data_IF_478911225396
#
_entry.id   IF_478911225396
#
_cell.length_a   1.000
_cell.length_b   1.000
_cell.length_c   1.000
_cell.angle_alpha   90.00
_cell.angle_beta   90.00
_cell.angle_gamma   90.00
#
_symmetry.space_group_name_H-M   'P 1'
#
loop_
_entity.id
_entity.type
_entity.pdbx_description
1 polymer ?
#
# COMPACT_ATOMS: atom_id res chain seq x y z
N UNK A 1 -19.07 4.86 7.42
CA UNK A 1 -17.76 5.52 7.13
C UNK A 1 -16.72 5.15 8.44
N UNK A 2 -17.53 5.10 9.87
CA UNK A 2 -16.52 4.52 10.83
C UNK A 2 -16.50 2.94 10.59
N UNK A 3 -17.73 2.55 9.94
CA UNK A 3 -17.43 0.57 10.05
C UNK A 3 -16.58 0.55 8.89
N UNK A 4 -16.45 1.11 7.80
CA UNK A 4 -15.17 0.99 7.00
C UNK A 4 -13.50 1.31 7.01
N UNK A 5 -13.73 2.51 8.11
CA UNK A 5 -11.95 2.67 8.66
C UNK A 5 -11.40 1.43 9.79
N UNK A 6 -12.86 1.30 10.45
CA UNK A 6 -12.49 0.29 11.53
C UNK A 6 -12.17 -1.34 11.16
N UNK A 7 -13.12 -1.88 9.33
CA UNK A 7 -12.45 -2.91 9.06
C UNK A 7 -11.16 -2.45 8.54
N UNK A 8 -10.86 -1.58 7.64
CA UNK A 8 -9.40 -1.58 7.00
C UNK A 8 -8.33 -1.61 8.25
N UNK A 9 -8.29 -1.06 9.91
CA UNK A 9 -7.52 -1.18 11.06
C UNK A 9 -7.75 -2.79 10.91
N UNK A 10 -8.60 -3.54 10.89
CA UNK A 10 -8.86 -4.85 11.36
C UNK A 10 -7.90 -5.26 10.09
N UNK A 11 -7.90 -5.23 9.14
CA UNK A 11 -7.48 -5.58 7.64
C UNK A 11 -5.75 -5.68 7.62
N UNK A 12 -5.80 -4.26 7.78
CA UNK A 12 -4.16 -3.55 8.27
C UNK A 12 -3.46 -4.66 9.65
N UNK A 13 -4.10 -4.78 10.71
CA UNK A 13 -3.49 -5.79 11.60
C UNK A 13 -3.65 -7.26 11.66
N UNK A 14 -4.25 -7.86 10.63
CA UNK A 14 -4.36 -9.11 10.41
C UNK A 14 -3.12 -9.18 9.28
N UNK A 15 -2.94 -8.71 8.22
CA UNK A 15 -2.25 -8.52 7.38
C UNK A 15 -0.83 -7.75 7.66
N UNK A 16 -0.23 -7.53 8.61
CA UNK A 16 0.95 -6.96 9.14
C UNK A 16 2.02 -7.85 9.21
N UNK A 17 3.18 -7.54 9.18
CA UNK A 17 4.19 -8.47 9.48
C UNK A 17 3.96 -9.41 10.87
N UNK A 18 4.17 -10.94 10.99
CA UNK A 18 3.88 -11.79 11.92
C UNK A 18 5.05 -12.22 12.19
N UNK A 19 6.71 -11.98 11.63
CA UNK A 19 7.47 -12.49 12.01
C UNK A 19 7.92 -12.35 12.99
N UNK A 20 8.55 -13.36 13.92
CA UNK A 20 9.09 -12.92 15.39
C UNK A 20 9.73 -11.60 15.46
N UNK A 21 10.51 -11.28 14.80
CA UNK A 21 11.71 -9.84 14.44
C UNK A 21 10.89 -8.60 14.67
N UNK A 22 9.59 -8.70 13.73
CA UNK A 22 9.19 -8.15 13.26
C UNK A 22 7.48 -7.28 14.30
N UNK A 23 7.15 -8.34 15.48
CA UNK A 23 6.08 -7.74 16.03
C UNK A 23 6.42 -6.55 16.79
N UNK A 24 7.08 -6.12 17.36
CA UNK A 24 7.32 -5.00 17.48
C UNK A 24 6.99 -3.54 17.07
N UNK A 25 7.28 -3.82 15.66
CA UNK A 25 7.13 -2.72 14.61
C UNK A 25 5.73 -2.13 15.19
N UNK A 26 5.13 -0.80 15.19
CA UNK A 26 3.96 -0.43 15.55
C UNK A 26 3.54 -0.17 13.48
N UNK A 27 1.98 -0.48 13.72
CA UNK A 27 1.31 -0.34 12.41
C UNK A 27 1.47 1.61 12.72
N UNK A 28 2.68 2.15 11.51
CA UNK A 28 2.66 3.43 11.67
C UNK A 28 1.55 4.50 11.11
N UNK A 29 0.31 3.77 10.29
CA UNK A 29 -0.70 4.62 9.45
C UNK A 29 -1.66 3.71 9.47
N UNK A 30 -3.06 4.62 10.37
CA UNK A 30 -4.58 3.68 10.47
C UNK A 30 -5.08 3.88 9.14
N UNK A 31 -5.97 2.97 9.06
CA UNK A 31 -7.12 2.95 8.41
C UNK A 31 -8.11 4.16 7.93
N UNK A 32 -8.02 4.80 8.40
CA UNK A 32 -8.49 5.93 8.52
C UNK A 32 -7.82 6.96 7.11
N UNK A 33 -6.02 7.38 6.96
CA UNK A 33 -5.52 7.69 6.10
C UNK A 33 -5.56 6.90 4.25
N UNK A 34 -5.80 5.71 4.96
CA UNK A 34 -5.87 4.81 3.67
C UNK A 34 -7.35 4.94 2.71
N UNK A 35 -8.23 5.18 3.89
CA UNK A 35 -9.60 5.60 3.15
C UNK A 35 -9.64 7.04 2.78
N UNK A 36 -8.97 8.20 3.36
CA UNK A 36 -8.69 9.31 3.20
C UNK A 36 -8.31 9.82 1.83
N UNK A 37 -7.57 8.94 1.56
CA UNK A 37 -6.25 8.97 0.20
C UNK A 37 -6.97 8.08 -0.90
N UNK A 38 -7.80 7.19 -0.46
CA UNK A 38 -8.34 6.61 -2.00
C UNK A 38 -9.36 7.49 -2.18
N UNK A 39 -10.01 8.59 -1.18
CA UNK A 39 -11.32 9.28 -1.39
C UNK A 39 -10.98 10.52 -2.24
N UNK A 40 -9.56 10.73 -1.52
CA UNK A 40 -9.26 12.40 -2.37
C UNK A 40 -8.86 12.44 -3.49
N UNK A 41 -8.04 10.88 -3.96
CA UNK A 41 -7.21 10.89 -4.98
C UNK A 41 -8.47 9.82 -6.19
N UNK A 42 -9.49 9.59 -5.82
CA UNK A 42 -10.55 8.77 -6.35
C UNK A 42 -9.75 7.60 -7.14
N UNK A 43 -9.17 6.87 -5.92
CA UNK A 43 -8.32 5.84 -5.83
C UNK A 43 -9.27 4.19 -5.56
N UNK A 44 -9.02 3.50 -6.23
CA UNK A 44 -10.08 1.95 -5.54
C UNK A 44 -9.45 1.80 -4.34
N UNK A 45 -9.76 1.55 -3.40
CA UNK A 45 -9.58 1.35 -1.90
C UNK A 45 -8.53 0.02 -1.82
N UNK A 46 -8.95 -0.91 -2.52
CA UNK A 46 -8.30 -1.91 -3.26
C UNK A 46 -6.97 -2.26 -3.42
N UNK A 47 -6.69 -1.37 -4.19
CA UNK A 47 -5.60 -1.18 -4.65
C UNK A 47 -4.52 -0.42 -3.64
N UNK A 48 -4.56 0.66 -3.01
CA UNK A 48 -4.15 1.33 -1.96
C UNK A 48 -3.53 0.25 -0.64
N UNK A 49 -4.85 -0.86 -0.73
CA UNK A 49 -4.31 -1.38 0.92
C UNK A 49 -3.41 -3.06 0.23
N UNK A 50 -3.69 -3.23 -1.81
CA UNK A 50 -3.14 -4.11 -2.24
C UNK A 50 -1.85 -4.07 -2.14
N UNK A 51 -1.41 -2.76 -2.44
CA UNK A 51 0.56 -2.39 -2.69
C UNK A 51 0.72 -2.54 -1.04
N UNK A 52 -0.07 -1.57 -0.46
CA UNK A 52 1.04 -1.26 0.87
C UNK A 52 1.18 -2.58 2.00
N UNK A 53 0.41 -3.67 1.55
CA UNK A 53 0.35 -5.30 2.13
C UNK A 53 1.78 -5.53 1.06
N UNK A 54 1.35 -5.59 0.12
CA UNK A 54 2.76 -6.48 -0.96
C UNK A 54 4.31 -6.28 -0.53
N UNK A 55 4.24 -4.38 -0.54
CA UNK A 55 5.36 -3.60 -0.95
C UNK A 55 6.66 -3.67 0.68
N UNK A 56 5.50 -3.46 2.01
CA UNK A 56 5.89 -3.58 3.17
C UNK A 56 5.43 -4.08 4.06
N UNK A 57 4.07 -4.72 4.00
CA UNK A 57 2.77 -5.21 5.16
C UNK A 57 2.49 -4.06 5.98
N UNK A 58 1.77 -2.82 5.43
CA UNK A 58 1.53 -1.93 5.62
C UNK A 58 2.58 -0.66 6.88
N UNK A 59 4.15 -0.94 5.86
CA UNK A 59 5.29 -0.05 7.02
C UNK A 59 5.57 -0.74 8.04
N UNK A 60 5.26 -2.51 7.86
CA UNK A 60 5.55 -3.11 9.39
C UNK A 60 6.36 -4.14 8.88
N UNK A 61 6.80 -4.54 7.54
CA UNK A 61 7.55 -5.27 7.93
C UNK A 61 9.54 -4.61 8.06
N UNK A 62 9.98 -5.43 8.47
CA UNK A 62 11.76 -4.90 8.58
C UNK A 62 12.97 -5.43 7.72
N UNK A 63 13.07 -4.10 7.48
CA UNK A 63 14.23 -4.39 6.32
C UNK A 63 15.66 -3.83 7.41
N UNK A 64 16.79 -5.14 6.89
CA UNK A 64 17.83 -5.17 7.66
C UNK A 64 18.42 -4.38 8.50
N UNK A 65 19.04 -4.81 9.66
CA UNK A 65 20.28 -3.72 10.48
C UNK A 65 21.66 -3.66 9.56
N UNK A 66 21.23 -4.49 8.29
CA UNK A 66 23.20 -4.70 7.41
C UNK A 66 22.02 -4.22 6.33
N UNK A 67 21.47 -3.27 5.65
CA UNK A 67 21.39 -2.36 4.57
C UNK A 67 21.17 -3.15 3.69
N UNK A 68 20.95 -4.15 3.22
CA UNK A 68 20.65 -5.15 1.75
C UNK A 68 19.24 -5.32 1.50
N UNK A 69 18.74 -4.76 0.46
CA UNK A 69 17.21 -4.43 0.18
C UNK A 69 16.48 -4.01 0.87
N UNK A 70 16.22 -2.16 0.55
CA UNK A 70 15.02 -1.65 0.62
C UNK A 70 14.34 -0.84 1.28
N UNK A 71 14.59 0.41 1.83
CA UNK A 71 14.41 0.78 2.84
C UNK A 71 12.71 1.51 3.58
N UNK A 72 11.97 1.22 3.27
CA UNK A 72 10.13 1.47 3.61
C UNK A 72 10.42 2.41 5.07
N UNK A 73 10.78 1.86 5.88
CA UNK A 73 11.24 2.66 7.46
C UNK A 73 12.06 3.99 7.39
N UNK A 74 13.20 3.99 7.01
CA UNK A 74 14.13 4.91 6.81
C UNK A 74 13.26 5.96 5.70
N UNK A 75 12.70 5.54 4.85
CA UNK A 75 12.08 6.73 4.34
C UNK A 75 10.49 6.98 3.78
N UNK A 76 10.07 6.31 5.00
CA UNK A 76 7.87 6.35 5.17
C UNK A 76 7.68 6.11 4.25
N UNK A 77 8.06 4.94 3.19
CA UNK A 77 7.49 4.74 2.13
C UNK A 77 6.83 3.33 2.00
N UNK A 78 5.83 3.43 2.83
CA UNK A 78 5.00 2.13 2.42
C UNK A 78 4.92 1.78 1.31
N UNK A 79 4.65 2.31 0.21
CA UNK A 79 5.02 1.81 -1.17
C UNK A 79 6.40 1.09 -1.86
N UNK A 80 7.21 1.51 -1.83
CA UNK A 80 8.46 1.38 -1.86
C UNK A 80 8.54 2.45 -3.31
N UNK A 81 8.22 3.11 -3.73
CA UNK A 81 7.76 4.33 -4.92
C UNK A 81 9.30 5.02 -5.18
N UNK A 82 9.80 4.41 -6.32
CA UNK A 82 11.02 4.56 -6.56
C UNK A 82 11.83 4.41 -6.32
N UNK A 83 11.97 3.24 -5.62
CA UNK A 83 12.94 1.91 -5.51
C UNK A 83 13.31 1.43 -6.95
N UNK A 84 14.65 1.04 -7.25
CA UNK A 84 14.98 0.38 -8.22
C UNK A 84 16.25 -0.39 -7.81
N UNK A 85 16.98 -0.87 -8.54
CA UNK A 85 17.86 -1.89 -8.63
C UNK A 85 19.26 -1.16 -7.96
N UNK A 86 19.49 -0.11 -8.36
CA UNK A 86 20.96 0.99 -7.70
C UNK A 86 20.50 1.27 -6.19
N UNK A 87 19.04 0.72 -5.52
CA UNK A 87 18.72 1.01 -4.42
C UNK A 87 18.03 2.84 -3.72
N UNK A 88 18.06 3.39 -5.17
CA UNK A 88 17.13 4.46 -5.29
C UNK A 88 15.90 4.74 -4.69
N UNK A 89 15.48 5.76 -4.02
CA UNK A 89 14.24 5.40 -2.86
C UNK A 89 13.64 6.98 -2.30
N UNK A 90 12.75 7.20 -2.69
CA UNK A 90 11.38 8.27 -2.23
C UNK A 90 11.69 7.95 -0.95
N UNK A 91 12.40 9.32 -0.24
CA UNK A 91 11.81 9.61 0.98
C UNK A 91 10.62 10.57 1.39
N UNK A 92 10.21 10.37 2.50
CA UNK A 92 8.87 11.03 2.67
C UNK A 92 8.91 11.46 4.10
N UNK A 93 8.42 12.89 4.30
CA UNK A 93 8.68 13.31 5.91
C UNK A 93 7.72 12.94 6.78
N UNK A 94 6.73 12.30 6.38
CA UNK A 94 5.89 11.40 7.25
C UNK A 94 5.44 10.13 6.53
N UNK A 95 4.88 9.36 6.99
CA UNK A 95 4.26 7.91 6.85
C UNK A 95 2.88 7.89 5.52
N UNK A 96 1.74 9.31 5.91
CA UNK A 96 0.58 9.72 5.27
C UNK A 96 1.33 10.04 4.15
N UNK A 97 2.38 11.05 4.55
CA UNK A 97 2.37 11.34 3.20
C UNK A 97 3.33 10.86 2.35
N UNK A 98 3.44 9.40 2.81
CA UNK A 98 3.89 8.25 1.75
C UNK A 98 2.52 7.63 0.97
N UNK A 99 1.96 7.43 1.61
CA UNK A 99 0.62 7.03 1.49
C UNK A 99 -0.53 8.04 0.07
N UNK A 100 -0.53 9.33 0.53
CA UNK A 100 -1.03 10.55 0.08
C UNK A 100 0.25 10.38 -1.57
N UNK A 101 1.06 10.24 -1.18
CA UNK A 101 2.15 10.29 -2.85
C UNK A 101 1.78 8.63 -3.26
N UNK A 102 1.23 7.77 -2.64
CA UNK A 102 0.42 6.94 -3.89
C UNK A 102 -0.68 6.97 -4.50
N UNK A 103 -1.74 7.63 -3.82
CA UNK A 103 -2.80 7.57 -4.82
C UNK A 103 -2.39 9.40 -5.47
N UNK A 104 -1.74 10.17 -5.53
CA UNK A 104 -1.36 10.92 -6.19
C UNK A 104 -0.81 10.53 -7.81
N UNK A 105 0.08 9.39 -7.06
CA UNK A 105 0.52 8.44 -8.80
C UNK A 105 -0.13 7.81 -9.26
N UNK A 106 -1.22 7.08 -8.39
CA UNK A 106 -2.50 6.62 -9.24
C UNK A 106 -3.34 7.34 -9.89
N UNK A 107 -3.72 8.62 -9.70
CA UNK A 107 -5.05 9.33 -10.08
C UNK A 107 -4.03 10.18 -11.47
N UNK A 108 -2.86 10.51 -11.47
CA UNK A 108 -2.33 10.93 -12.62
C UNK A 108 -1.88 10.21 -13.72
N UNK A 109 -1.72 8.47 -13.58
CA UNK A 109 -2.23 7.42 -14.59
C UNK A 109 -3.34 7.19 -14.86
N UNK A 110 -4.41 7.62 -14.02
CA UNK A 110 -5.93 7.26 -14.17
C UNK A 110 -6.01 8.41 -15.08
N UNK A 111 -5.79 9.52 -15.11
CA UNK A 111 -6.40 10.86 -15.45
C UNK A 111 -5.48 10.65 -17.46
N UNK A 112 -4.54 9.92 -17.09
CA UNK A 112 -3.57 9.71 -18.49
C UNK A 112 -4.53 8.41 -19.12
N UNK A 113 -5.88 7.65 -18.63
CA UNK A 113 -6.83 6.61 -19.03
C UNK A 113 -5.52 5.74 -18.88
N UNK A 114 -4.68 5.31 -18.55
CA UNK A 114 -3.87 4.42 -18.34
C UNK A 114 -4.48 3.09 -17.43
N UNK A 115 -4.57 1.90 -18.05
CA UNK A 115 -5.42 0.97 -17.28
C UNK A 115 -4.92 -0.01 -16.11
N UNK A 116 -5.17 -0.21 -15.23
CA UNK A 116 -4.81 -0.85 -13.85
C UNK A 116 -3.48 -1.63 -13.85
N UNK A 117 -3.52 -3.01 -14.94
CA UNK A 117 -2.58 -3.58 -15.26
C UNK A 117 -1.28 -2.92 -15.75
N UNK A 118 -1.23 -1.90 -16.58
CA UNK A 118 -0.21 -1.40 -17.50
C UNK A 118 -0.16 -0.48 -16.25
N UNK A 119 -1.17 0.11 -15.19
CA UNK A 119 -0.20 0.88 -14.03
C UNK A 119 0.60 -0.11 -13.01
N UNK A 120 -0.03 -1.21 -12.99
CA UNK A 120 1.40 -2.36 -12.20
C UNK A 120 2.53 -2.45 -13.01
N UNK A 121 2.82 -2.81 -14.02
CA UNK A 121 3.87 -2.86 -14.78
C UNK A 121 4.18 -1.72 -14.92
N UNK A 122 4.11 -0.05 -15.10
CA UNK A 122 4.67 0.84 -14.65
C UNK A 122 5.45 1.05 -13.36
N UNK A 123 4.77 0.40 -12.14
CA UNK A 123 5.15 0.69 -10.97
C UNK A 123 5.90 -0.85 -10.73
N UNK A 124 5.98 -2.30 -11.20
CA UNK A 124 6.89 -2.79 -11.17
C UNK A 124 7.24 -3.70 -12.04
N UNK A 125 8.20 -3.59 -13.30
CA UNK A 125 8.16 -4.58 -14.80
C UNK A 125 8.44 -5.78 -14.25
N UNK A 126 8.69 -6.34 -13.32
CA UNK A 126 9.00 -7.95 -12.84
C UNK A 126 7.96 -8.73 -12.89
N UNK A 127 8.05 -9.88 -13.97
CA UNK A 127 7.04 -10.71 -13.18
C UNK A 127 5.60 -10.21 -13.46
N UNK A 128 5.00 -11.11 -13.08
CA UNK A 128 3.43 -11.01 -13.31
C UNK A 128 3.12 -10.22 -12.31
N UNK A 129 3.25 -9.29 -12.08
CA UNK A 129 3.10 -8.49 -10.86
C UNK A 129 1.94 -7.66 -10.76
N UNK A 130 1.10 -7.52 -12.13
CA UNK A 130 -0.59 -7.56 -12.55
C UNK A 130 -0.99 -8.56 -11.58
N UNK A 131 -0.60 -9.93 -11.91
CA UNK A 131 -2.19 -10.72 -11.78
C UNK A 131 -1.72 -11.29 -10.09
N UNK A 132 -0.69 -10.47 -9.53
CA UNK A 132 -0.47 -10.55 -7.75
C UNK A 132 -1.06 -9.04 -6.51
N UNK A 133 -1.13 -8.30 -8.00
CA UNK A 133 -1.49 -7.21 -7.10
C UNK A 133 -3.73 -7.47 -7.43
N UNK A 134 -4.04 -8.06 -8.76
CA UNK A 134 -5.32 -8.12 -8.74
C UNK A 134 -5.60 -9.65 -8.05
N UNK A 135 -4.93 -10.33 -7.86
CA UNK A 135 -5.61 -11.40 -6.98
C UNK A 135 -5.69 -10.52 -5.24
N UNK A 136 -4.95 -10.05 -4.51
CA UNK A 136 -4.88 -9.59 -3.24
C UNK A 136 -5.99 -8.31 -3.25
N UNK A 137 -6.00 -7.73 -4.67
CA UNK A 137 -7.11 -6.48 -4.61
C UNK A 137 -8.78 -7.39 -4.47
N UNK A 138 -8.47 -8.84 -4.89
CA UNK A 138 -9.55 -9.63 -4.82
C UNK A 138 -10.06 -9.56 -3.93
N UNK A 139 -8.96 -10.50 -2.91
CA UNK A 139 -9.31 -10.69 -1.26
C UNK A 139 -10.07 -9.83 -0.41
N UNK A 140 -8.89 -8.44 -0.70
CA UNK A 140 -9.58 -7.23 -0.03
C UNK A 140 -11.52 -6.51 -0.58
N UNK A 141 -11.24 -6.67 -1.82
CA UNK A 141 -12.80 -6.80 -2.20
C UNK A 141 -13.26 -7.58 -1.80
N UNK A 142 -13.38 -8.83 -1.20
CA UNK A 142 -14.35 -9.80 -0.44
C UNK A 142 -14.12 -9.48 0.98
N UNK A 143 -12.92 -9.37 1.93
CA UNK A 143 -12.60 -8.54 3.40
C UNK A 143 -14.17 -7.89 2.99
N UNK A 144 -14.03 -6.72 2.38
CA UNK A 144 -14.12 -5.45 2.82
C UNK A 144 -15.55 -5.37 2.66
N UNK A 145 -16.10 -5.77 1.28
CA UNK A 145 -17.48 -6.20 0.73
C UNK A 145 -18.40 -6.52 1.86
N UNK A 146 -17.81 -7.71 2.25
CA UNK A 146 -18.86 -7.86 3.60
C UNK A 146 -19.26 -6.99 4.75
N UNK A 147 -19.25 -5.68 4.35
CA UNK A 147 -19.96 -4.52 4.34
C UNK A 147 -20.72 -3.71 3.54
N UNK A 148 -22.38 -3.97 3.96
CA UNK A 148 -23.68 -3.33 2.78
C UNK A 148 -22.85 -1.70 2.72
N UNK A 149 -22.47 -1.41 2.03
CA UNK A 149 -21.41 -0.05 1.54
C UNK A 149 -21.90 0.46 0.28
N UNK A 150 -23.38 0.77 0.48
CA UNK A 150 -23.92 1.54 -0.67
C UNK A 150 -23.30 2.80 -0.51
N UNK A 151 -22.45 3.19 -1.35
CA UNK A 151 -22.32 4.05 -2.03
C UNK A 151 -22.92 5.41 -2.62
#
# INVERSE_FOLDING_TARGET
>A
MIDLIAKVDEYIKLNRSLEPYDREYEIPVSGAVYVDVAKRYDTPLKYVLAIAQRESRFGTDRYTKNGNLTRPGQYKNIFSMGLDDSGNNIGFETWEKGVESFGRWYRRFDDAGVLDCNKWRIYNPNGDYCAHVEETANGIDYFLGSLDVNY
#
